data_IF_365644015301
#
_entry.id   IF_365644015301
#
_cell.length_a   1.000
_cell.length_b   1.000
_cell.length_c   1.000
_cell.angle_alpha   90.00
_cell.angle_beta   90.00
_cell.angle_gamma   90.00
#
_symmetry.space_group_name_H-M   'P 1'
#
loop_
_entity.id
_entity.type
_entity.pdbx_description
1 polymer ?
#
# COMPACT_ATOMS: atom_id res chain seq x y z
N UNK A 1 -15.03 -8.35 -1.18
CA UNK A 1 -15.10 -8.33 0.05
C UNK A 1 -15.40 -7.26 0.76
N UNK A 2 -14.54 -6.10 0.31
CA UNK A 2 -14.78 -4.47 0.95
C UNK A 2 -16.49 -4.53 1.51
N UNK A 3 -17.37 -4.47 0.53
CA UNK A 3 -18.73 -4.20 0.73
C UNK A 3 -19.34 -5.37 2.23
N UNK A 4 -18.48 -6.38 2.22
CA UNK A 4 -19.54 -7.52 2.99
C UNK A 4 -18.70 -6.70 4.72
N UNK A 5 -17.51 -6.51 4.50
CA UNK A 5 -17.26 -5.68 6.13
C UNK A 5 -17.63 -4.14 6.29
N UNK A 6 -18.64 -3.42 5.22
CA UNK A 6 -19.45 -2.27 5.47
C UNK A 6 -20.84 -2.82 6.03
N UNK A 7 -21.39 -3.77 5.21
CA UNK A 7 -22.38 -4.64 5.22
C UNK A 7 -22.87 -5.07 6.72
N UNK A 8 -21.72 -5.77 7.17
CA UNK A 8 -21.52 -6.42 8.34
C UNK A 8 -20.87 -5.20 9.73
N UNK A 9 -20.88 -4.23 9.46
CA UNK A 9 -20.32 -2.89 10.30
C UNK A 9 -19.17 -3.37 10.96
N UNK A 10 -18.05 -4.62 10.16
CA UNK A 10 -16.82 -4.05 10.57
C UNK A 10 -15.69 -3.60 10.44
N UNK A 11 -16.05 -2.52 10.10
CA UNK A 11 -15.49 -1.20 9.73
C UNK A 11 -15.90 -0.37 10.74
N UNK A 12 -15.34 1.33 10.61
CA UNK A 12 -15.59 2.55 11.04
C UNK A 12 -16.93 2.81 10.64
N UNK A 13 -18.08 3.31 11.21
CA UNK A 13 -18.71 4.10 10.94
C UNK A 13 -19.28 4.96 9.63
N UNK A 14 -18.25 5.81 9.59
CA UNK A 14 -17.86 6.59 8.45
C UNK A 14 -16.06 6.79 8.04
N UNK A 15 -16.61 6.04 6.67
CA UNK A 15 -15.94 5.47 5.87
C UNK A 15 -15.31 6.97 5.43
N UNK A 16 -15.80 8.22 5.34
CA UNK A 16 -15.46 9.43 4.55
C UNK A 16 -14.36 10.51 5.31
N UNK A 17 -14.17 10.48 6.61
CA UNK A 17 -13.64 11.34 7.52
C UNK A 17 -12.56 10.75 8.16
N UNK A 18 -12.16 9.34 7.85
CA UNK A 18 -10.96 9.07 8.66
C UNK A 18 -10.05 9.76 8.77
N UNK A 19 -9.18 9.89 10.02
CA UNK A 19 -7.90 10.74 10.09
C UNK A 19 -6.91 9.30 10.46
N UNK A 20 -5.76 10.06 9.63
CA UNK A 20 -4.56 8.51 9.63
C UNK A 20 -3.66 8.99 10.82
N UNK A 21 -4.12 9.85 11.96
CA UNK A 21 -3.34 9.72 13.14
C UNK A 21 -4.28 9.03 14.22
N UNK A 22 -5.68 9.07 14.20
CA UNK A 22 -6.54 8.47 14.76
C UNK A 22 -6.98 7.32 14.50
N UNK A 23 -6.44 6.80 13.47
CA UNK A 23 -6.74 5.06 13.01
C UNK A 23 -5.81 4.52 14.07
N UNK A 24 -4.49 5.04 13.70
CA UNK A 24 -2.74 4.47 13.89
C UNK A 24 -3.32 4.63 15.54
N UNK A 25 -3.83 5.79 16.93
CA UNK A 25 -4.57 5.51 17.62
C UNK A 25 -5.43 4.65 18.08
N UNK A 26 -6.72 4.31 17.28
CA UNK A 26 -7.64 3.07 17.35
C UNK A 26 -6.59 2.12 17.53
N UNK A 27 -6.00 1.62 16.48
CA UNK A 27 -4.77 -0.17 16.91
C UNK A 27 -4.54 0.17 17.89
N UNK A 28 -3.62 1.14 18.30
CA UNK A 28 -2.85 1.48 19.33
C UNK A 28 -2.95 0.96 20.74
N UNK A 29 -4.22 1.29 20.77
CA UNK A 29 -5.34 1.35 21.78
C UNK A 29 -6.38 -0.14 21.94
N UNK A 30 -6.00 -0.84 20.88
CA UNK A 30 -7.04 -1.80 20.65
C UNK A 30 -8.47 -1.82 20.64
N UNK A 31 -8.45 -0.68 20.30
CA UNK A 31 -10.20 -0.39 19.21
C UNK A 31 -10.41 -0.82 18.53
N UNK A 32 -9.19 -0.79 17.23
CA UNK A 32 -9.37 -1.57 16.14
C UNK A 32 -8.65 -2.92 15.96
N UNK A 33 -8.93 -4.48 15.94
CA UNK A 33 -8.75 -5.27 15.50
C UNK A 33 -7.68 -5.09 14.13
N UNK A 34 -7.91 -4.57 12.97
CA UNK A 34 -6.99 -4.99 11.96
C UNK A 34 -6.39 -3.42 11.77
N UNK A 35 -5.68 -3.41 10.47
CA UNK A 35 -5.48 -2.29 9.78
C UNK A 35 -4.53 -2.56 8.44
N UNK A 36 -5.60 -2.13 7.28
CA UNK A 36 -5.19 -3.17 6.36
C UNK A 36 -3.73 -1.82 5.25
N UNK A 37 -2.65 -2.21 5.74
CA UNK A 37 -1.68 -1.32 5.70
C UNK A 37 -0.32 -1.93 5.21
N UNK A 38 0.83 -1.36 4.52
CA UNK A 38 2.23 -2.08 4.23
C UNK A 38 3.00 -1.97 6.11
N UNK A 39 3.70 -3.10 5.78
CA UNK A 39 4.94 -3.34 6.83
C UNK A 39 5.15 -1.94 7.73
N UNK A 40 5.45 -0.75 6.82
CA UNK A 40 5.88 0.88 7.21
C UNK A 40 4.65 1.22 8.63
N UNK A 41 3.73 0.59 8.99
CA UNK A 41 2.80 1.23 9.49
C UNK A 41 3.35 0.84 10.92
N UNK A 42 3.76 -0.70 11.33
CA UNK A 42 4.14 -1.01 12.24
C UNK A 42 4.92 0.07 13.25
N UNK A 43 5.65 0.28 13.04
CA UNK A 43 6.66 1.28 14.07
C UNK A 43 5.60 2.79 14.11
N UNK A 44 5.20 3.11 13.48
CA UNK A 44 4.02 4.27 13.75
C UNK A 44 2.71 3.99 15.08
N UNK A 45 2.41 2.61 14.68
CA UNK A 45 1.40 2.14 15.60
C UNK A 45 2.06 1.57 16.98
N UNK A 46 3.40 1.32 17.16
CA UNK A 46 4.09 1.34 18.23
C UNK A 46 4.14 3.15 18.58
N UNK A 47 4.75 3.37 17.60
CA UNK A 47 4.84 4.94 18.04
C UNK A 47 3.92 5.24 18.78
N UNK A 48 2.74 5.09 18.32
CA UNK A 48 1.55 5.49 18.69
C UNK A 48 0.84 5.09 19.91
N UNK A 49 1.77 3.98 20.46
CA UNK A 49 1.72 3.48 22.46
C UNK A 49 1.56 2.06 21.83
N UNK A 50 1.17 1.27 21.57
CA UNK A 50 1.19 -0.12 21.28
C UNK A 50 2.26 -1.06 21.68
N UNK A 51 2.12 -1.51 22.47
CA UNK A 51 3.42 -2.75 22.74
C UNK A 51 3.48 -3.60 21.41
N UNK A 52 4.71 -3.66 21.47
CA UNK A 52 5.36 -4.31 19.73
C UNK A 52 4.73 -5.57 19.78
N UNK A 53 4.64 -7.01 20.51
CA UNK A 53 3.99 -8.03 21.23
C UNK A 53 3.02 -8.14 21.22
N UNK A 54 2.02 -7.12 21.00
CA UNK A 54 0.78 -6.72 21.17
C UNK A 54 0.10 -6.61 19.37
N UNK A 55 1.02 -6.19 18.28
CA UNK A 55 0.62 -5.93 17.09
C UNK A 55 1.58 -6.88 16.32
N UNK A 56 0.74 -8.13 15.61
CA UNK A 56 1.03 -9.01 14.50
C UNK A 56 1.01 -8.52 12.81
N UNK A 57 1.91 -8.69 12.05
CA UNK A 57 1.57 -8.91 10.77
C UNK A 57 1.32 -9.99 10.00
N UNK A 58 0.67 -10.24 9.12
CA UNK A 58 0.64 -11.60 7.98
C UNK A 58 -0.64 -11.21 6.48
N UNK A 59 -0.26 -11.60 5.62
CA UNK A 59 -0.81 -11.79 4.21
C UNK A 59 -2.53 -11.64 4.36
N UNK A 60 -2.63 -10.78 3.31
CA UNK A 60 -4.06 -10.03 3.05
C UNK A 60 -4.84 -11.46 2.88
N UNK A 61 -5.71 -12.40 3.22
CA UNK A 61 -6.61 -13.25 2.82
C UNK A 61 -7.35 -13.24 1.78
N UNK A 62 -7.19 -12.49 0.35
CA UNK A 62 -8.25 -11.89 -0.43
C UNK A 62 -8.95 -13.04 -0.68
N UNK A 63 -8.14 -14.69 -1.10
CA UNK A 63 -9.16 -15.82 -0.98
C UNK A 63 -9.27 -16.65 -0.40
N UNK A 64 -9.93 -18.21 -0.58
CA UNK A 64 -9.45 -19.10 0.33
C UNK A 64 -9.12 -20.25 -0.25
N UNK A 65 -7.94 -20.31 -1.15
CA UNK A 65 -6.87 -20.84 -1.73
C UNK A 65 -5.71 -21.84 -0.93
N UNK A 66 -5.33 -20.60 0.08
CA UNK A 66 -4.47 -20.86 0.84
C UNK A 66 -3.41 -20.52 0.29
N UNK A 67 -3.29 -19.54 -0.61
CA UNK A 67 -1.81 -18.92 -1.31
C UNK A 67 -2.31 -17.72 -0.77
N UNK A 68 -1.12 -16.49 -0.49
CA UNK A 68 -1.12 -15.53 -0.31
C UNK A 68 0.22 -14.73 -1.57
N UNK A 69 -0.41 -13.63 -1.55
CA UNK A 69 0.26 -12.51 -2.54
C UNK A 69 0.08 -11.41 -1.63
N UNK A 70 1.69 -10.80 -2.22
CA UNK A 70 1.95 -9.42 -0.86
C UNK A 70 2.64 -8.91 -2.18
N UNK A 71 2.09 -7.33 -2.49
CA UNK A 71 2.97 -6.13 -3.37
C UNK A 71 3.93 -6.18 -2.67
N UNK A 72 5.12 -6.08 -3.81
CA UNK A 72 6.25 -5.44 -3.13
C UNK A 72 6.75 -4.31 -3.67
N UNK A 73 7.10 -3.10 -3.67
CA UNK A 73 7.83 -1.90 -3.69
C UNK A 73 8.59 -1.42 -3.20
N UNK A 74 9.58 -0.66 -3.74
CA UNK A 74 10.44 0.24 -2.80
C UNK A 74 9.48 1.54 -2.47
N UNK A 75 9.77 2.08 -1.05
CA UNK A 75 9.38 3.47 -0.71
C UNK A 75 9.97 4.44 -1.86
N UNK A 76 11.35 4.65 -1.55
CA UNK A 76 11.74 5.34 -2.62
C UNK A 76 12.70 4.92 -3.73
N UNK A 77 13.11 5.94 -4.81
CA UNK A 77 13.90 5.65 -5.92
C UNK A 77 14.63 6.22 -5.72
N UNK A 78 16.07 5.70 -5.16
CA UNK A 78 17.20 6.86 -5.55
C UNK A 78 18.02 6.74 -6.24
N UNK A 79 18.90 8.09 -7.03
CA UNK A 79 19.71 7.86 -7.77
C UNK A 79 20.45 9.20 -8.32
N UNK A 80 21.62 8.57 -8.71
CA UNK A 80 22.49 9.94 -9.05
C UNK A 80 22.35 10.48 -10.47
N UNK A 81 21.98 11.94 -11.07
CA UNK A 81 21.68 12.47 -11.63
C UNK A 81 23.50 12.17 -12.91
N UNK A 82 23.17 12.08 -14.12
CA UNK A 82 24.18 12.30 -14.95
C UNK A 82 25.04 13.27 -15.21
N UNK A 83 24.10 14.27 -14.84
CA UNK A 83 24.59 15.76 -14.56
C UNK A 83 25.34 16.26 -13.62
N UNK A 84 25.23 15.79 -12.43
CA UNK A 84 25.33 15.82 -11.56
C UNK A 84 27.33 16.26 -11.33
N UNK A 85 27.70 17.80 -10.75
CA UNK A 85 28.93 17.96 -10.72
C UNK A 85 29.68 17.65 -9.47
N UNK A 86 29.28 16.38 -8.58
CA UNK A 86 30.13 16.01 -7.69
C UNK A 86 29.33 14.67 -7.70
N UNK A 87 29.69 13.76 -8.63
CA UNK A 87 29.32 12.35 -8.61
C UNK A 87 29.75 11.33 -7.47
N UNK A 88 30.70 11.72 -7.61
CA UNK A 88 31.59 10.79 -6.45
C UNK A 88 30.40 10.69 -4.80
N UNK A 89 30.84 12.09 -4.10
CA UNK A 89 30.08 12.34 -3.46
C UNK A 89 28.45 11.57 -2.97
N UNK A 90 27.71 12.16 -4.45
CA UNK A 90 26.75 11.42 -4.56
C UNK A 90 26.47 9.97 -4.31
N UNK A 91 27.49 9.33 -5.15
CA UNK A 91 27.21 7.54 -4.96
C UNK A 91 27.43 7.64 -3.44
N UNK A 92 28.72 7.96 -2.90
CA UNK A 92 28.60 7.84 -1.73
C UNK A 92 27.74 8.14 -0.92
N UNK A 93 26.95 8.84 -0.93
CA UNK A 93 25.46 9.17 -0.22
C UNK A 93 24.33 8.20 -0.30
N UNK A 94 24.33 7.65 -1.10
CA UNK A 94 23.31 6.86 -1.94
C UNK A 94 23.82 5.51 -1.41
N UNK A 95 25.07 5.83 -1.17
CA UNK A 95 25.98 3.87 -0.08
C UNK A 95 25.19 3.69 1.09
N UNK A 96 25.71 5.44 1.44
CA UNK A 96 25.34 5.91 2.96
C UNK A 96 23.88 5.24 3.36
N UNK A 97 22.93 5.84 2.63
CA UNK A 97 21.51 6.22 2.78
C UNK A 97 21.20 4.75 2.92
N UNK A 98 21.63 3.76 1.77
CA UNK A 98 21.22 2.35 1.80
C UNK A 98 21.31 1.32 2.76
N UNK A 99 22.81 1.87 2.88
CA UNK A 99 23.52 0.06 3.37
C UNK A 99 23.60 0.70 5.24
N UNK A 100 23.92 2.02 5.56
CA UNK A 100 24.60 2.63 6.78
C UNK A 100 23.44 3.50 7.38
N UNK A 101 22.44 4.11 7.15
CA UNK A 101 21.88 4.97 7.49
C UNK A 101 20.76 3.85 8.22
N UNK A 102 20.44 3.43 8.47
CA UNK A 102 19.15 2.51 9.05
C UNK A 102 17.57 2.64 8.54
N UNK A 103 17.29 3.77 7.81
CA UNK A 103 16.41 3.88 7.36
C UNK A 103 15.23 2.73 6.69
N UNK A 104 15.92 1.80 6.45
CA UNK A 104 14.77 0.47 6.40
C UNK A 104 14.25 -0.24 7.90
N UNK A 105 15.20 -0.17 8.28
CA UNK A 105 14.69 -0.72 10.07
C UNK A 105 14.08 0.61 10.74
N UNK A 106 14.21 1.70 10.71
CA UNK A 106 13.46 2.31 11.45
C UNK A 106 12.13 3.02 11.24
N UNK A 107 12.21 2.89 9.55
CA UNK A 107 11.02 2.96 8.86
C UNK A 107 9.85 1.74 8.57
N UNK A 108 10.20 0.63 9.40
CA UNK A 108 9.90 -1.03 9.28
C UNK A 108 9.75 -1.44 8.06
N UNK A 109 10.61 -1.25 7.02
CA UNK A 109 11.04 -1.72 5.41
C UNK A 109 11.56 -2.87 5.50
N UNK A 110 12.10 -3.98 4.21
CA UNK A 110 12.67 -5.19 3.79
C UNK A 110 14.33 -4.25 3.61
N UNK A 111 15.20 -4.59 3.89
CA UNK A 111 16.27 -4.17 3.81
C UNK A 111 16.96 -4.82 2.25
N UNK A 112 17.37 -3.46 1.51
CA UNK A 112 17.61 -3.67 -0.16
C UNK A 112 18.61 -4.79 -0.06
N UNK A 113 19.71 -4.56 0.63
CA UNK A 113 20.78 -5.46 1.13
C UNK A 113 19.95 -6.83 1.23
N UNK A 114 20.17 -7.74 0.40
CA UNK A 114 19.61 -9.34 0.84
C UNK A 114 20.60 -10.43 1.78
N UNK A 115 21.43 -9.77 2.44
CA UNK A 115 22.39 -10.33 3.10
C UNK A 115 21.64 -10.01 4.67
N UNK A 116 21.29 -9.07 4.61
CA UNK A 116 20.56 -8.48 5.59
C UNK A 116 18.94 -9.24 6.28
N UNK A 117 18.51 -9.48 7.34
CA UNK A 117 17.56 -10.15 7.96
C UNK A 117 16.83 -8.51 8.18
N UNK A 118 15.28 -8.40 8.55
CA UNK A 118 14.99 -7.33 9.10
C UNK A 118 14.56 -7.78 10.20
N UNK A 119 14.60 -6.58 11.49
CA UNK A 119 14.69 -6.06 12.30
C UNK A 119 13.30 -6.09 12.69
N UNK A 120 12.14 -5.90 12.74
CA UNK A 120 10.75 -5.36 12.68
C UNK A 120 10.45 -7.12 13.06
N UNK A 121 9.55 -7.37 13.84
CA UNK A 121 9.95 -9.12 14.38
C UNK A 121 8.50 -9.42 13.45
N UNK A 122 7.92 -8.73 13.38
CA UNK A 122 6.64 -8.65 12.93
C UNK A 122 6.54 -9.19 11.54
N UNK A 123 7.96 -9.01 11.17
CA UNK A 123 8.09 -9.54 9.47
C UNK A 123 8.48 -10.75 9.25
N UNK A 124 8.69 -11.18 10.40
CA UNK A 124 9.04 -13.08 10.73
C UNK A 124 7.82 -13.83 10.50
N UNK A 125 6.88 -13.09 10.91
CA UNK A 125 5.43 -14.03 11.22
C UNK A 125 4.72 -13.55 9.43
N UNK A 126 4.41 -12.81 9.31
CA UNK A 126 4.70 -12.40 7.75
C UNK A 126 5.52 -13.14 6.65
N UNK A 127 6.49 -13.25 6.70
CA UNK A 127 7.91 -14.50 6.00
C UNK A 127 6.90 -16.22 6.19
N UNK A 128 6.38 -16.43 7.64
CA UNK A 128 6.14 -17.45 8.08
C UNK A 128 5.42 -18.49 7.35
N UNK A 129 4.03 -17.27 6.64
CA UNK A 129 3.00 -17.92 6.28
C UNK A 129 3.65 -18.23 4.41
N UNK A 130 4.80 -17.78 4.31
CA UNK A 130 5.24 -18.04 2.70
C UNK A 130 4.57 -17.47 1.39
N UNK A 131 4.65 -15.95 1.72
CA UNK A 131 3.98 -15.28 0.66
C UNK A 131 4.39 -15.18 -0.51
N UNK A 132 3.68 -15.18 -2.22
CA UNK A 132 4.44 -15.11 -3.29
C UNK A 132 4.64 -13.47 -3.39
N UNK A 133 5.89 -13.23 -3.32
CA UNK A 133 5.95 -11.39 -3.32
C UNK A 133 5.44 -11.04 -5.02
N UNK A 134 4.73 -10.04 -5.26
CA UNK A 134 4.63 -9.42 -6.78
C UNK A 134 5.26 -7.88 -6.61
N UNK A 135 6.24 -7.94 -7.05
CA UNK A 135 6.99 -6.84 -8.00
C UNK A 135 5.86 -5.83 -8.72
N UNK A 136 6.19 -4.59 -8.43
CA UNK A 136 5.46 -3.91 -9.35
C UNK A 136 6.32 -3.57 -11.00
N UNK A 137 5.61 -3.49 -11.83
CA UNK A 137 5.80 -3.36 -13.20
C UNK A 137 5.50 -2.11 -14.00
N UNK A 138 6.32 -1.26 -14.49
CA UNK A 138 5.78 -0.03 -15.19
C UNK A 138 4.92 -0.65 -16.00
N UNK A 139 3.63 0.78 -15.49
CA UNK A 139 2.57 0.81 -16.10
C UNK A 139 2.52 1.25 -17.37
N UNK A 140 1.52 0.62 -18.67
CA UNK A 140 1.57 1.34 -20.08
C UNK A 140 0.53 2.53 -19.85
N UNK A 141 1.48 4.16 -20.28
CA UNK A 141 1.17 5.10 -20.37
C UNK A 141 -0.14 5.49 -20.47
N UNK A 142 -0.52 4.65 -21.63
CA UNK A 142 -2.36 4.55 -22.08
C UNK A 142 -3.12 4.62 -21.09
N UNK A 143 -2.90 3.35 -19.57
CA UNK A 143 -3.80 3.78 -18.55
C UNK A 143 -4.04 4.91 -18.24
N UNK A 144 -3.14 5.79 -17.89
CA UNK A 144 -2.74 6.66 -17.17
C UNK A 144 -4.05 7.67 -18.03
N UNK A 145 -3.58 7.71 -19.38
CA UNK A 145 -4.46 8.62 -20.07
C UNK A 145 -5.61 8.67 -20.27
N UNK A 146 -6.03 7.42 -20.48
CA UNK A 146 -7.38 6.89 -20.50
C UNK A 146 -8.22 7.57 -18.76
N UNK A 147 -7.46 6.99 -17.76
CA UNK A 147 -7.90 6.86 -16.25
C UNK A 147 -8.39 8.85 -16.08
N UNK A 148 -7.59 9.66 -16.66
CA UNK A 148 -7.51 11.36 -16.52
C UNK A 148 -8.58 11.28 -17.90
N UNK A 149 -9.05 11.16 -18.59
CA UNK A 149 -9.63 11.41 -19.85
C UNK A 149 -11.13 11.33 -19.79
N UNK A 150 -11.16 10.20 -18.72
CA UNK A 150 -12.52 9.40 -18.39
C UNK A 150 -12.73 10.10 -16.73
N UNK A 151 -11.95 10.60 -16.01
CA UNK A 151 -12.40 11.26 -15.00
C UNK A 151 -12.70 10.64 -14.00
N UNK A 152 -11.37 9.71 -13.75
CA UNK A 152 -11.33 8.39 -12.77
C UNK A 152 -10.22 8.29 -11.91
N UNK A 153 -10.68 8.79 -10.96
CA UNK A 153 -9.14 9.21 -10.07
C UNK A 153 -8.25 8.08 -9.76
N UNK A 154 -8.14 7.92 -10.36
CA UNK A 154 -6.73 6.40 -9.60
C UNK A 154 -6.26 6.35 -8.41
N UNK A 155 -5.93 6.12 -7.79
CA UNK A 155 -4.94 5.80 -6.29
C UNK A 155 -5.03 6.87 -4.92
N UNK A 156 -6.53 7.49 -5.26
CA UNK A 156 -7.20 8.39 -4.08
C UNK A 156 -7.85 7.26 -3.24
N UNK A 157 -8.39 6.55 -3.71
CA UNK A 157 -9.32 5.55 -2.87
C UNK A 157 -10.97 5.79 -2.96
N UNK A 158 -11.15 7.05 -4.07
CA UNK A 158 -12.45 7.95 -3.97
C UNK A 158 -13.63 6.58 -4.87
N UNK A 159 -13.16 6.31 -6.24
CA UNK A 159 -13.67 5.24 -6.60
C UNK A 159 -13.77 4.03 -5.80
N UNK A 160 -13.12 3.56 -5.88
CA UNK A 160 -13.25 2.52 -4.16
C UNK A 160 -14.67 2.55 -3.31
N UNK A 161 -13.97 3.73 -2.79
CA UNK A 161 -15.04 4.16 -1.66
C UNK A 161 -16.88 3.96 -2.38
N UNK A 162 -17.01 4.91 -2.98
CA UNK A 162 -18.03 4.76 -3.91
C UNK A 162 -18.66 3.45 -4.67
N UNK A 163 -17.44 2.61 -4.94
CA UNK A 163 -18.21 0.80 -5.29
C UNK A 163 -18.34 0.14 -4.04
N UNK A 164 -17.74 0.22 -2.76
CA UNK A 164 -18.24 -0.32 -1.66
C UNK A 164 -19.59 0.42 -0.75
N UNK A 165 -19.57 1.80 -1.25
CA UNK A 165 -20.71 1.92 -0.60
C UNK A 165 -22.55 1.98 -1.89
N UNK A 166 -22.18 1.93 -2.94
CA UNK A 166 -23.00 1.82 -4.32
C UNK A 166 -24.24 0.71 -3.76
N UNK A 167 -25.38 1.18 -4.14
CA UNK A 167 -27.05 0.78 -3.91
C UNK A 167 -26.93 -0.24 -4.89
N UNK A 168 -26.83 0.05 -6.30
CA UNK A 168 -26.56 -0.90 -7.34
C UNK A 168 -25.18 -0.76 -7.96
N UNK A 169 -24.13 -2.31 -7.50
CA UNK A 169 -22.91 -2.21 -7.79
C UNK A 169 -22.88 -2.13 -9.32
N UNK A 170 -23.76 -3.62 -9.87
CA UNK A 170 -23.62 -3.59 -11.31
C UNK A 170 -23.87 -2.33 -12.09
N UNK A 171 -24.44 -1.67 -11.44
CA UNK A 171 -24.76 -0.40 -12.82
C UNK A 171 -23.48 0.29 -12.12
N UNK A 172 -23.07 0.87 -10.81
CA UNK A 172 -21.75 1.62 -10.72
C UNK A 172 -20.65 1.04 -11.44
N UNK A 173 -20.63 -0.40 -11.61
CA UNK A 173 -19.46 -0.73 -12.40
C UNK A 173 -19.58 -0.33 -14.34
N UNK A 174 -20.90 -0.72 -14.50
CA UNK A 174 -21.15 -0.55 -16.33
C UNK A 174 -20.70 1.02 -16.49
N UNK A 175 -21.31 1.86 -15.33
CA UNK A 175 -20.77 3.76 -15.79
C UNK A 175 -19.43 3.66 -15.81
N UNK A 176 -18.57 3.12 -14.56
CA UNK A 176 -17.13 3.39 -15.29
C UNK A 176 -16.59 2.56 -16.06
N UNK A 177 -17.13 1.21 -16.88
CA UNK A 177 -17.20 1.01 -17.98
C UNK A 177 -17.33 1.89 -18.96
N UNK A 178 -18.17 2.59 -19.16
CA UNK A 178 -19.08 3.37 -20.33
C UNK A 178 -17.81 4.27 -20.48
N UNK A 179 -17.74 5.41 -19.08
CA UNK A 179 -16.73 6.33 -19.00
C UNK A 179 -15.25 5.54 -19.61
N UNK A 180 -15.05 4.94 -19.18
CA UNK A 180 -13.56 4.23 -19.42
C UNK A 180 -13.09 3.83 -21.47
N UNK A 181 -14.31 2.86 -21.98
CA UNK A 181 -14.92 2.56 -23.16
C UNK A 181 -14.89 4.06 -23.98
N UNK A 182 -15.41 5.43 -23.67
CA UNK A 182 -15.89 6.32 -24.33
C UNK A 182 -14.39 7.17 -24.06
N UNK A 183 -13.73 7.49 -23.43
CA UNK A 183 -12.51 7.84 -23.17
C UNK A 183 -11.12 7.18 -24.43
N UNK A 184 -11.43 5.97 -24.08
CA UNK A 184 -10.58 5.22 -24.99
C UNK A 184 -10.73 5.10 -26.57
N UNK A 185 -11.95 5.26 -26.68
CA UNK A 185 -12.05 5.93 -28.33
C UNK A 185 -12.22 7.23 -28.55
N UNK A 186 -12.35 7.84 -27.85
CA UNK A 186 -12.05 9.42 -28.20
C UNK A 186 -10.74 9.68 -27.66
N UNK A 187 -9.65 8.80 -27.31
CA UNK A 187 -7.83 8.94 -27.46
C UNK A 187 -7.83 7.64 -28.80
N UNK A 188 -8.62 7.35 -28.91
CA UNK A 188 -8.07 6.40 -30.43
C UNK A 188 -7.03 4.87 -30.27
N UNK A 189 -7.51 4.52 -28.99
CA UNK A 189 -7.02 3.35 -28.61
C UNK A 189 -8.23 2.02 -28.53
#
# INVERSE_FOLDING_TARGET
MARKFVENKWVESDLSTNNWEMSKGEVASGKAAMYFLGNWVIPQVIGAGAASEDIGFFPFPYDNSGKYNAPLGGDYFVGVSKDSKNKDLAIAWVNFFVKESGYDTDSGFLPVDKTKTPEVPQLAEFNAANPTYIESVAVDPRYNEIAKKAEIALGTGSVDQDLIVAKDLKKAFDDLNAKWAKARKELGY
#
